data_IF_267401393285
#
_entry.id   IF_267401393285
#
_cell.length_a   1.000
_cell.length_b   1.000
_cell.length_c   1.000
_cell.angle_alpha   90.00
_cell.angle_beta   90.00
_cell.angle_gamma   90.00
#
_symmetry.space_group_name_H-M   'P 1'
#
loop_
_entity.id
_entity.type
_entity.pdbx_description
1 polymer ?
#
# COMPACT_ATOMS: atom_id res chain seq x y z
N UNK A 1 -4.03 21.57 1.02
CA UNK A 1 -3.20 20.64 1.31
C UNK A 1 -4.06 19.11 0.69
N UNK A 2 -3.32 18.20 0.98
CA UNK A 2 -3.63 16.60 0.56
C UNK A 2 -3.81 15.85 1.57
N UNK A 3 -5.01 15.51 1.82
CA UNK A 3 -5.46 14.72 2.68
C UNK A 3 -5.69 12.83 1.91
N UNK A 4 -4.82 11.84 2.52
CA UNK A 4 -4.84 10.38 2.59
C UNK A 4 -5.81 9.86 3.73
N UNK A 5 -5.73 8.54 3.41
CA UNK A 5 -6.23 7.23 4.26
C UNK A 5 -5.75 6.28 4.24
N UNK A 6 -5.46 5.28 5.28
CA UNK A 6 -5.25 3.92 5.26
C UNK A 6 -6.58 3.25 5.24
N UNK A 7 -6.57 2.18 5.00
CA UNK A 7 -7.73 1.05 5.15
C UNK A 7 -8.22 1.26 6.77
N UNK A 8 -9.43 0.82 6.77
CA UNK A 8 -10.08 1.20 8.10
C UNK A 8 -11.04 -0.79 8.25
N UNK A 9 -11.60 -0.87 9.22
CA UNK A 9 -12.42 -2.26 9.41
C UNK A 9 -13.98 -1.82 8.56
N UNK A 10 -14.47 -0.99 8.63
CA UNK A 10 -15.69 -0.58 8.25
C UNK A 10 -15.64 0.13 6.83
N UNK A 11 -14.20 -0.54 6.01
CA UNK A 11 -14.04 0.44 4.51
C UNK A 11 -14.92 -1.03 3.89
N UNK A 12 -15.55 -1.17 2.30
CA UNK A 12 -15.66 -2.21 1.97
C UNK A 12 -14.20 -3.21 1.50
N UNK A 13 -14.86 -4.45 1.32
CA UNK A 13 -13.52 -5.48 1.53
C UNK A 13 -13.21 -6.03 0.05
N UNK A 14 -14.21 -5.41 -1.33
CA UNK A 14 -14.32 -5.70 -2.24
C UNK A 14 -12.94 -4.48 -2.93
N UNK A 15 -11.65 -4.30 -3.21
CA UNK A 15 -10.74 -3.41 -4.01
C UNK A 15 -11.63 -2.23 -4.96
N UNK A 16 -12.39 -2.69 -5.47
CA UNK A 16 -13.23 -1.16 -6.56
C UNK A 16 -13.82 -0.51 -5.30
N UNK A 17 -15.11 -1.65 -4.83
CA UNK A 17 -15.72 -0.78 -4.16
C UNK A 17 -14.95 0.40 -3.03
N UNK A 18 -14.11 -0.41 -2.38
CA UNK A 18 -12.80 0.27 -1.26
C UNK A 18 -12.45 1.72 -2.11
N UNK A 19 -11.98 1.46 -3.11
CA UNK A 19 -11.77 2.66 -3.76
C UNK A 19 -12.75 4.01 -4.50
N UNK A 20 -13.70 2.81 -4.86
CA UNK A 20 -15.19 4.37 -4.66
C UNK A 20 -15.35 4.86 -3.28
N UNK A 21 -15.35 3.75 -2.37
CA UNK A 21 -15.87 4.57 -1.22
C UNK A 21 -15.03 5.34 -0.55
N UNK A 22 -13.65 5.18 -0.46
CA UNK A 22 -12.52 6.48 -0.01
C UNK A 22 -12.86 7.75 -0.82
N UNK A 23 -13.06 7.74 -2.41
CA UNK A 23 -12.99 8.71 -3.69
C UNK A 23 -14.24 9.62 -2.94
N UNK A 24 -15.68 9.07 -2.52
CA UNK A 24 -16.74 9.48 -1.93
C UNK A 24 -16.92 10.30 -1.10
N UNK A 25 -15.97 9.84 0.11
CA UNK A 25 -15.79 10.16 1.42
C UNK A 25 -14.59 11.62 0.93
N UNK A 26 -14.20 11.47 -0.07
CA UNK A 26 -13.56 13.18 -0.66
C UNK A 26 -11.78 13.00 -0.20
N UNK A 27 -10.72 11.79 0.36
CA UNK A 27 -10.17 11.68 0.48
C UNK A 27 -9.39 11.74 -1.25
N UNK A 28 -7.91 12.51 -1.31
CA UNK A 28 -7.64 12.86 -2.37
C UNK A 28 -6.37 11.67 -2.26
N UNK A 29 -6.14 10.57 -1.68
CA UNK A 29 -5.32 9.51 -2.25
C UNK A 29 -5.69 8.29 -1.02
N UNK A 30 -5.43 7.18 -1.45
CA UNK A 30 -5.09 5.90 -0.54
C UNK A 30 -3.70 5.63 -0.24
N UNK A 31 -3.24 5.11 1.20
CA UNK A 31 -2.40 3.93 1.12
C UNK A 31 -2.38 3.09 1.86
N UNK A 32 -1.98 2.07 1.03
CA UNK A 32 -2.09 0.53 0.68
C UNK A 32 -1.28 -0.08 1.36
N UNK A 33 -2.16 -1.10 2.33
CA UNK A 33 -1.21 -2.64 2.49
C UNK A 33 -0.08 -2.87 1.64
N UNK A 34 0.60 -3.22 1.58
CA UNK A 34 1.92 -3.64 0.64
C UNK A 34 1.55 -5.08 0.09
N UNK A 35 1.07 -6.01 1.35
CA UNK A 35 0.48 -7.42 0.64
C UNK A 35 -0.39 -7.31 -0.34
N UNK A 36 -1.60 -6.61 0.33
CA UNK A 36 -2.69 -6.35 -0.87
C UNK A 36 -2.56 -6.27 -2.14
N UNK A 37 -1.74 -5.19 -2.17
CA UNK A 37 -0.86 -4.58 -3.39
C UNK A 37 -0.21 -5.35 -4.24
N UNK A 38 0.51 -6.34 -3.82
CA UNK A 38 1.73 -7.27 -4.50
C UNK A 38 1.00 -8.07 -5.05
N UNK A 39 -0.14 -8.65 -4.81
CA UNK A 39 -1.12 -10.02 -4.83
C UNK A 39 -2.12 -9.32 -5.91
N UNK A 40 -2.86 -7.90 -6.01
CA UNK A 40 -3.88 -7.60 -6.63
C UNK A 40 -3.16 -6.73 -7.39
N UNK A 41 -2.33 -6.90 -8.02
CA UNK A 41 -1.68 -5.23 -9.03
C UNK A 41 -2.57 -4.87 -10.23
N UNK A 42 -3.44 -5.57 -10.94
CA UNK A 42 -4.09 -5.22 -11.82
C UNK A 42 -5.58 -5.06 -11.66
N UNK A 43 -6.06 -5.59 -10.43
CA UNK A 43 -7.26 -4.74 -10.05
C UNK A 43 -7.10 -3.35 -8.89
N UNK A 44 -6.03 -3.17 -8.69
CA UNK A 44 -5.51 -2.18 -8.00
C UNK A 44 -5.78 -0.91 -9.40
N UNK A 45 -4.56 -0.87 -10.21
CA UNK A 45 -4.80 -0.36 -11.54
C UNK A 45 -6.41 -0.21 -12.60
N UNK A 46 -6.93 -0.97 -12.29
CA UNK A 46 -8.39 -1.21 -12.95
C UNK A 46 -9.25 -0.04 -11.37
N UNK A 47 -9.16 -0.46 -10.34
CA UNK A 47 -9.74 0.72 -9.67
C UNK A 47 -9.63 2.51 -9.70
N UNK A 48 -7.99 2.19 -9.61
CA UNK A 48 -7.00 3.57 -9.68
C UNK A 48 -7.44 3.82 -11.27
N UNK A 49 -7.66 3.56 -12.35
CA UNK A 49 -8.53 4.08 -13.46
C UNK A 49 -9.93 4.52 -13.33
N UNK A 50 -10.60 3.66 -12.55
CA UNK A 50 -12.11 3.76 -12.59
C UNK A 50 -12.67 4.76 -11.99
N UNK A 51 -12.00 5.10 -10.46
CA UNK A 51 -12.38 6.01 -9.58
C UNK A 51 -11.49 7.26 -9.33
N UNK A 52 -10.31 7.35 -10.17
CA UNK A 52 -9.41 8.63 -10.24
C UNK A 52 -8.41 8.50 -9.06
N UNK A 53 -9.25 7.62 -7.96
CA UNK A 53 -8.10 7.83 -6.61
C UNK A 53 -6.94 7.14 -6.68
N UNK A 54 -5.63 7.87 -6.62
CA UNK A 54 -4.15 7.27 -6.63
C UNK A 54 -3.95 6.61 -5.53
N UNK A 55 -3.56 5.48 -5.74
CA UNK A 55 -2.27 5.00 -4.23
C UNK A 55 -1.27 5.73 -4.40
N UNK A 56 -1.12 6.47 -2.95
CA UNK A 56 -0.18 7.21 -3.12
C UNK A 56 1.49 6.75 -2.39
N UNK A 57 1.52 5.74 -1.50
CA UNK A 57 1.98 4.98 -0.71
C UNK A 57 1.70 3.73 -0.43
N UNK A 58 2.63 2.89 0.32
CA UNK A 58 1.95 1.61 0.99
C UNK A 58 2.61 1.40 2.30
N UNK A 59 1.56 1.16 3.05
CA UNK A 59 2.46 0.58 4.82
C UNK A 59 2.09 -0.85 4.93
N UNK A 60 3.15 -1.35 5.62
CA UNK A 60 3.26 -3.01 6.04
C UNK A 60 3.21 -3.98 4.74
N UNK A 61 2.86 -4.56 5.15
CA UNK A 61 2.40 -5.90 4.27
C UNK A 61 3.30 -6.96 3.86
N UNK A 62 4.30 -6.69 4.65
CA UNK A 62 5.95 -8.00 4.92
C UNK A 62 6.10 -8.44 6.39
N UNK A 63 7.09 -9.64 6.19
CA UNK A 63 7.24 -10.19 6.95
C UNK A 63 8.77 -10.00 7.76
N UNK A 64 9.02 -9.50 8.50
CA UNK A 64 10.47 -8.95 8.91
C UNK A 64 10.85 -7.00 9.01
N UNK A 65 11.13 -6.92 10.10
CA UNK A 65 11.48 -5.50 10.41
C UNK A 65 12.84 -5.17 9.70
N UNK A 66 13.08 -3.95 9.17
CA UNK A 66 14.25 -3.12 8.40
C UNK A 66 15.16 -3.63 9.84
N UNK A 67 14.77 -3.01 11.03
CA UNK A 67 15.69 -3.44 12.40
C UNK A 67 15.33 -5.11 13.37
N UNK A 68 15.02 -5.86 12.09
CA UNK A 68 14.68 -7.43 13.01
C UNK A 68 15.95 -7.78 13.30
N UNK A 69 15.70 -8.56 14.91
CA UNK A 69 16.96 -8.72 15.13
C UNK A 69 17.37 -10.13 14.53
N UNK A 70 16.64 -10.84 14.17
CA UNK A 70 16.78 -12.33 13.50
C UNK A 70 16.88 -11.64 11.84
N UNK A 71 18.25 -11.86 11.16
CA UNK A 71 18.72 -11.82 10.35
C UNK A 71 18.07 -12.41 8.99
N UNK A 72 17.84 -13.78 9.39
CA UNK A 72 16.75 -14.36 8.15
C UNK A 72 15.54 -13.44 7.86
N UNK A 73 14.83 -12.71 9.01
CA UNK A 73 13.64 -12.24 9.20
C UNK A 73 14.06 -10.99 8.47
N UNK A 74 15.12 -10.08 8.77
CA UNK A 74 15.32 -9.19 7.92
C UNK A 74 15.66 -9.11 6.33
N UNK A 75 16.53 -10.10 6.06
CA UNK A 75 16.91 -10.49 4.95
C UNK A 75 14.65 -10.53 4.07
N UNK A 76 14.63 -11.22 4.53
CA UNK A 76 13.63 -11.92 3.92
C UNK A 76 12.16 -10.31 4.40
N UNK A 77 12.05 -9.71 5.12
CA UNK A 77 11.33 -8.37 5.13
C UNK A 77 11.90 -7.48 4.10
N UNK A 78 13.63 -7.19 3.77
CA UNK A 78 13.58 -6.39 2.68
C UNK A 78 13.48 -6.98 0.84
N UNK A 79 13.50 -8.01 0.78
CA UNK A 79 12.73 -8.84 -0.34
C UNK A 79 11.29 -8.55 -0.42
N UNK A 80 10.83 -8.52 0.66
CA UNK A 80 9.03 -7.83 0.24
C UNK A 80 9.11 -6.67 0.04
N UNK A 81 9.56 -6.01 0.89
CA UNK A 81 9.85 -4.13 0.32
C UNK A 81 10.40 -4.03 -0.83
N UNK A 82 11.17 -4.60 -1.30
CA UNK A 82 11.52 -4.55 -2.84
C UNK A 82 10.16 -4.71 -3.70
N UNK A 83 9.73 -6.16 -3.66
CA UNK A 83 8.29 -6.05 -4.45
C UNK A 83 7.50 -5.60 -4.33
N UNK A 84 7.15 -4.46 -3.27
CA UNK A 84 6.53 -3.61 -2.18
C UNK A 84 6.77 -2.62 -3.81
N UNK A 85 7.80 -1.95 -3.45
CA UNK A 85 8.15 -0.70 -4.23
C UNK A 85 8.67 -0.96 -5.87
N UNK A 86 8.45 -2.20 -6.43
CA UNK A 86 8.30 -2.36 -7.70
C UNK A 86 6.75 -2.21 -7.82
N UNK A 87 6.16 -2.91 -7.63
CA UNK A 87 4.30 -2.76 -7.63
C UNK A 87 3.75 -1.52 -7.33
N UNK A 88 4.02 -0.53 -6.51
CA UNK A 88 3.97 0.69 -6.46
C UNK A 88 4.80 1.57 -7.58
N UNK A 89 5.76 1.40 -8.15
CA UNK A 89 5.98 1.32 -9.46
C UNK A 89 5.21 1.47 -10.79
N UNK A 90 4.44 0.09 -10.63
CA UNK A 90 4.02 -0.51 -11.92
C UNK A 90 2.62 0.51 -11.51
N UNK A 91 1.94 0.65 -10.26
CA UNK A 91 0.58 0.94 -10.26
C UNK A 91 -0.02 2.39 -10.56
N UNK A 92 1.35 3.70 -10.43
CA UNK A 92 1.46 4.61 -10.29
C UNK A 92 2.33 5.47 -10.84
N UNK A 93 2.98 5.11 -12.02
CA UNK A 93 4.20 5.71 -12.93
C UNK A 93 4.93 6.67 -11.71
N UNK A 94 5.47 7.79 -12.57
CA UNK A 94 6.19 8.58 -12.40
C UNK A 94 6.23 9.62 -11.27
N UNK A 95 4.99 9.76 -9.98
CA UNK A 95 4.28 10.19 -9.45
C UNK A 95 4.32 9.79 -7.76
N UNK A 96 4.70 8.77 -7.29
CA UNK A 96 4.55 8.06 -6.46
C UNK A 96 5.64 8.05 -5.26
N UNK A 97 5.32 8.26 -4.04
CA UNK A 97 6.24 8.89 -3.30
C UNK A 97 7.07 7.72 -1.81
N UNK A 98 6.51 6.30 -2.17
CA UNK A 98 7.29 5.44 -2.00
C UNK A 98 6.31 4.43 -0.83
N UNK A 99 7.23 3.99 0.42
CA UNK A 99 6.43 2.57 1.38
C UNK A 99 6.84 3.07 2.91
N UNK A 100 6.03 3.56 3.47
CA UNK A 100 6.23 3.82 5.17
C UNK A 100 6.49 2.47 6.09
N UNK A 101 7.67 2.44 6.51
CA UNK A 101 8.46 1.83 7.05
C UNK A 101 8.91 1.72 8.65
N UNK A 102 8.38 1.36 9.77
CA UNK A 102 9.13 1.72 10.63
C UNK A 102 10.10 0.77 11.30
N UNK A 103 11.38 1.57 11.81
CA UNK A 103 12.84 0.82 12.32
C UNK A 103 12.32 -1.10 12.83
N UNK A 104 11.46 -0.98 13.58
CA UNK A 104 10.65 -2.10 14.05
C UNK A 104 9.38 -2.01 14.45
N UNK A 105 8.46 -2.82 15.12
CA UNK A 105 7.39 -2.70 16.08
C UNK A 105 7.38 -3.60 16.98
N UNK A 106 7.65 -3.28 18.26
CA UNK A 106 7.62 -4.22 19.57
C UNK A 106 5.81 -4.34 19.43
N UNK A 107 5.42 -5.47 19.55
CA UNK A 107 4.43 -6.32 19.97
C UNK A 107 4.36 -6.42 21.56
#
# INVERSE_FOLDING_TARGET
>A
MKIGTQNQAFFPENIRERFRYIKEMGFDGFEIDGKLLVNNIEEVKAAIKETGLPVTTACGGYDGWIGDFIEERRLNGLKQIERILEALAEVGGFRQRGACLPSAYRR
#
